data_IF_226534828599
#
_entry.id   IF_226534828599
#
_cell.length_a   1.000
_cell.length_b   1.000
_cell.length_c   1.000
_cell.angle_alpha   90.00
_cell.angle_beta   90.00
_cell.angle_gamma   90.00
#
_symmetry.space_group_name_H-M   'P 1'
#
loop_
_entity.id
_entity.type
_entity.pdbx_description
1 polymer ?
#
# COMPACT_ATOMS: atom_id res chain seq x y z
N UNK A 1 -18.10 -8.71 -12.68
CA UNK A 1 -17.85 -9.50 -11.43
C UNK A 1 -17.33 -7.84 -10.15
N UNK A 2 -17.64 -7.79 -9.31
CA UNK A 2 -16.73 -7.41 -8.51
C UNK A 2 -15.12 -7.48 -8.15
N UNK A 3 -14.71 -6.70 -7.51
CA UNK A 3 -13.63 -7.51 -6.82
C UNK A 3 -13.99 -7.84 -5.60
N UNK A 4 -13.33 -8.89 -4.95
CA UNK A 4 -14.02 -9.17 -3.29
C UNK A 4 -12.74 -9.78 -2.42
N UNK A 5 -12.83 -9.53 -1.64
CA UNK A 5 -11.47 -10.06 -0.21
C UNK A 5 -12.50 -10.58 0.59
N UNK A 6 -11.91 -11.76 0.74
CA UNK A 6 -13.01 -12.88 1.05
C UNK A 6 -12.00 -13.44 2.63
N UNK A 7 -12.35 -13.49 3.44
CA UNK A 7 -11.77 -14.31 4.71
C UNK A 7 -11.31 -16.21 4.65
N UNK A 8 -10.42 -16.42 3.96
CA UNK A 8 -9.95 -17.80 3.77
C UNK A 8 -10.57 -18.85 4.93
N UNK A 9 -10.12 -18.41 6.22
CA UNK A 9 -10.49 -19.08 7.22
C UNK A 9 -11.94 -19.52 7.40
N UNK A 10 -13.24 -18.69 6.88
CA UNK A 10 -13.91 -19.36 7.53
C UNK A 10 -15.35 -18.86 5.72
N UNK A 11 -15.09 -18.14 4.87
CA UNK A 11 -15.41 -18.11 3.50
C UNK A 11 -16.38 -16.95 3.56
N UNK A 12 -16.13 -16.12 4.33
CA UNK A 12 -16.80 -15.09 4.40
C UNK A 12 -16.74 -13.47 3.84
N UNK A 13 -17.63 -13.23 3.16
CA UNK A 13 -16.86 -12.23 2.28
C UNK A 13 -16.71 -11.14 3.61
N UNK A 14 -15.47 -10.15 3.10
CA UNK A 14 -14.82 -8.68 4.33
C UNK A 14 -15.70 -7.48 3.12
N UNK A 15 -15.33 -7.50 1.98
CA UNK A 15 -15.51 -6.28 1.70
C UNK A 15 -15.74 -6.79 -0.65
N UNK A 16 -16.50 -5.91 -1.00
CA UNK A 16 -16.50 -5.85 -2.51
C UNK A 16 -16.01 -4.40 -2.75
N UNK A 17 -15.43 -4.53 -4.25
CA UNK A 17 -14.92 -3.47 -4.81
C UNK A 17 -15.46 -3.04 -6.25
N UNK A 18 -15.82 -2.24 -6.74
CA UNK A 18 -16.22 -2.02 -8.00
C UNK A 18 -15.09 -2.00 -9.15
N UNK A 19 -14.87 -2.45 -10.20
CA UNK A 19 -14.16 -2.34 -10.65
C UNK A 19 -13.64 -1.41 -11.23
N UNK A 20 -12.50 -0.57 -12.09
CA UNK A 20 -12.06 0.87 -12.41
C UNK A 20 -12.80 0.69 -13.39
N UNK A 21 -13.16 1.82 -14.08
CA UNK A 21 -13.91 1.79 -15.77
C UNK A 21 -12.88 2.48 -16.10
N UNK A 22 -13.02 2.57 -17.69
CA UNK A 22 -11.79 2.92 -18.76
C UNK A 22 -11.44 4.27 -18.13
N UNK A 23 -12.46 5.01 -18.02
CA UNK A 23 -12.28 6.40 -17.46
C UNK A 23 -11.47 6.21 -16.14
N UNK A 24 -11.58 5.58 -15.32
CA UNK A 24 -10.87 5.61 -14.08
C UNK A 24 -9.27 5.52 -14.20
N UNK A 25 -9.13 4.47 -15.25
CA UNK A 25 -8.08 3.69 -15.49
C UNK A 25 -7.20 5.31 -16.43
N UNK A 26 -7.50 5.56 -17.08
CA UNK A 26 -7.27 6.97 -18.17
C UNK A 26 -7.18 8.07 -17.42
N UNK A 27 -7.53 8.42 -16.10
CA UNK A 27 -7.34 9.34 -15.15
C UNK A 27 -6.21 9.28 -14.47
N UNK A 28 -5.75 7.75 -14.49
CA UNK A 28 -4.43 7.59 -13.40
C UNK A 28 -3.43 7.26 -13.62
N UNK A 29 -3.65 6.80 -15.21
CA UNK A 29 -2.23 6.42 -16.17
C UNK A 29 -1.82 8.37 -16.73
N UNK A 30 -3.24 9.32 -17.03
CA UNK A 30 -2.98 10.93 -16.96
C UNK A 30 -1.46 11.30 -15.95
N UNK A 31 -2.28 11.30 -15.02
CA UNK A 31 -1.76 11.54 -13.55
C UNK A 31 -0.23 10.92 -13.47
N UNK A 32 -0.38 9.89 -13.74
CA UNK A 32 1.37 9.50 -13.39
C UNK A 32 2.04 9.66 -14.62
N UNK A 33 1.87 9.99 -15.58
CA UNK A 33 2.53 10.73 -16.66
C UNK A 33 2.84 12.03 -16.76
N UNK A 34 1.99 13.33 -15.70
CA UNK A 34 2.32 14.07 -15.71
C UNK A 34 2.64 14.67 -14.38
N UNK A 35 2.88 13.62 -13.17
CA UNK A 35 3.83 13.33 -12.60
C UNK A 35 5.26 13.02 -12.89
N UNK A 36 5.46 11.83 -14.03
CA UNK A 36 6.66 11.28 -14.40
C UNK A 36 7.04 12.73 -14.71
N UNK A 37 6.66 13.39 -15.92
CA UNK A 37 7.22 14.64 -16.38
C UNK A 37 7.35 15.54 -15.69
N UNK A 38 6.86 16.24 -14.43
CA UNK A 38 7.41 17.33 -13.39
C UNK A 38 8.54 17.23 -12.09
N UNK A 39 8.76 18.09 -12.09
CA UNK A 39 10.29 18.01 -11.06
C UNK A 39 9.95 16.91 -10.29
N UNK A 40 8.96 15.97 -9.75
CA UNK A 40 8.58 15.37 -8.54
C UNK A 40 9.42 14.01 -8.96
N UNK A 41 9.50 13.62 -10.63
CA UNK A 41 10.45 12.96 -10.68
C UNK A 41 12.11 13.20 -11.33
N UNK A 42 11.88 14.46 -11.73
CA UNK A 42 13.51 14.64 -12.86
C UNK A 42 13.88 15.83 -11.48
N UNK A 43 13.55 16.08 -10.64
CA UNK A 43 13.79 17.55 -10.00
C UNK A 43 15.40 16.57 -8.92
N UNK A 44 15.16 17.19 -7.99
CA UNK A 44 16.12 17.01 -6.34
C UNK A 44 15.52 15.74 -5.89
N UNK A 45 16.23 14.95 -5.30
CA UNK A 45 15.90 13.50 -4.47
C UNK A 45 15.71 14.28 -3.09
N UNK A 46 16.51 15.27 -2.57
CA UNK A 46 15.87 15.71 -1.29
C UNK A 46 15.22 15.91 -0.92
N UNK A 47 13.91 16.26 -1.74
CA UNK A 47 12.35 16.33 -1.74
C UNK A 47 11.52 15.09 -1.66
N UNK A 48 11.63 14.17 -2.30
CA UNK A 48 11.33 12.55 -1.76
C UNK A 48 11.51 11.79 -0.81
N UNK A 49 13.15 11.84 -0.55
CA UNK A 49 13.60 11.34 0.66
C UNK A 49 12.53 11.25 1.88
N UNK A 50 12.29 12.28 2.50
CA UNK A 50 11.42 12.46 3.36
C UNK A 50 9.79 12.14 3.66
N UNK A 51 9.64 11.48 2.67
CA UNK A 51 8.08 11.32 1.95
C UNK A 51 8.38 9.61 2.77
N UNK A 52 9.51 9.04 2.34
CA UNK A 52 10.02 7.72 2.34
C UNK A 52 9.78 7.55 3.79
N UNK A 53 10.69 8.17 4.50
CA UNK A 53 10.59 8.09 5.73
C UNK A 53 9.15 8.12 6.50
N UNK A 54 8.46 9.42 6.28
CA UNK A 54 6.76 9.78 6.52
C UNK A 54 6.07 8.13 6.60
N UNK A 55 6.35 7.73 5.09
CA UNK A 55 5.42 6.61 4.73
C UNK A 55 5.59 5.52 6.11
N UNK A 56 7.08 4.96 6.23
CA UNK A 56 7.60 4.12 7.35
C UNK A 56 7.22 4.59 8.71
N UNK A 57 7.15 5.61 8.98
CA UNK A 57 6.68 6.23 10.00
C UNK A 57 5.09 5.80 10.43
N UNK A 58 4.07 6.17 8.93
CA UNK A 58 2.58 5.20 9.22
C UNK A 58 2.74 4.28 9.17
N UNK A 59 3.40 3.32 8.59
CA UNK A 59 3.37 1.76 8.49
C UNK A 59 3.54 1.79 10.17
N UNK A 60 4.50 1.98 10.79
CA UNK A 60 5.19 1.32 12.16
C UNK A 60 3.77 2.11 13.00
N UNK A 61 2.92 3.01 12.96
CA UNK A 61 2.52 3.82 13.70
C UNK A 61 0.49 3.20 13.68
N UNK A 62 0.72 1.84 12.35
CA UNK A 62 -0.46 1.17 12.52
C UNK A 62 0.09 -0.46 12.08
N UNK A 63 0.85 -1.00 12.84
CA UNK A 63 1.35 -2.41 12.61
C UNK A 63 0.60 -3.44 13.06
N UNK A 64 -0.30 -2.85 14.15
CA UNK A 64 -1.70 -4.03 14.84
C UNK A 64 -2.94 -3.84 13.11
N UNK A 65 -3.18 -2.60 13.21
CA UNK A 65 -4.34 -2.68 11.72
C UNK A 65 -4.20 -3.40 10.68
N UNK A 66 -3.09 -3.02 10.28
CA UNK A 66 -2.41 -3.17 9.00
C UNK A 66 -2.06 -5.22 9.20
N UNK A 67 -1.36 -5.17 9.85
CA UNK A 67 -1.69 -6.93 10.63
C UNK A 67 -2.73 -7.38 10.19
N UNK A 68 -3.52 -7.25 11.55
CA UNK A 68 -5.10 -7.65 11.60
C UNK A 68 -6.06 -7.48 10.21
N UNK A 69 -5.50 -6.89 8.94
CA UNK A 69 -5.98 -7.12 7.59
C UNK A 69 -5.46 -7.80 6.94
N UNK A 70 -3.97 -7.89 6.91
CA UNK A 70 -3.03 -9.16 5.96
C UNK A 70 -3.44 -10.01 6.70
N UNK A 71 -3.58 -10.92 7.91
CA UNK A 71 -4.14 -11.85 8.65
C UNK A 71 -5.52 -12.08 8.00
N UNK A 72 -6.30 -11.29 8.03
CA UNK A 72 -8.11 -11.42 7.58
C UNK A 72 -7.95 -12.22 6.55
N UNK A 73 -7.69 -11.33 5.24
CA UNK A 73 -7.55 -11.39 3.95
C UNK A 73 -6.75 -12.30 3.16
N UNK A 74 -5.98 -12.90 3.74
CA UNK A 74 -4.97 -13.56 3.27
C UNK A 74 -5.13 -14.85 4.07
N UNK A 75 -5.19 -15.03 5.59
CA UNK A 75 -5.01 -16.35 6.37
C UNK A 75 -4.07 -16.58 7.08
N UNK A 76 -2.65 -15.86 7.13
CA UNK A 76 -2.14 -15.46 7.61
C UNK A 76 -1.67 -15.62 9.19
N UNK A 77 -0.86 -16.24 9.82
CA UNK A 77 -0.73 -15.63 11.07
C UNK A 77 -0.90 -14.75 11.84
N UNK A 78 -0.98 -14.03 12.76
CA UNK A 78 -0.75 -12.57 13.02
C UNK A 78 0.35 -12.24 13.36
N UNK A 79 1.31 -13.11 14.00
CA UNK A 79 2.36 -13.05 14.43
C UNK A 79 3.97 -12.73 12.91
N UNK A 80 3.27 -14.02 11.47
CA UNK A 80 3.32 -13.42 10.45
C UNK A 80 3.64 -12.14 10.17
N UNK A 81 2.29 -11.65 9.84
CA UNK A 81 1.81 -10.74 9.51
C UNK A 81 2.30 -8.97 10.47
N UNK A 82 2.19 -9.14 11.52
CA UNK A 82 3.45 -8.24 12.06
C UNK A 82 4.80 -7.87 11.75
N UNK A 83 5.61 -8.85 11.74
CA UNK A 83 6.59 -9.29 10.78
C UNK A 83 6.92 -8.40 9.38
N UNK A 84 5.73 -8.51 8.74
CA UNK A 84 5.58 -8.67 7.29
C UNK A 84 5.16 -7.04 7.39
N UNK A 85 4.75 -6.01 8.07
CA UNK A 85 3.95 -4.42 8.37
C UNK A 85 5.36 -4.25 8.37
N UNK A 86 6.21 -4.31 9.68
CA UNK A 86 7.53 -3.67 9.94
C UNK A 86 8.50 -4.28 9.07
N UNK A 87 8.67 -4.98 7.85
CA UNK A 87 9.55 -5.13 7.04
C UNK A 87 9.30 -4.32 5.99
N UNK A 88 7.89 -4.16 5.59
CA UNK A 88 7.33 -2.87 4.55
C UNK A 88 8.20 -1.36 5.31
N UNK A 89 7.86 -1.05 6.58
CA UNK A 89 7.98 -0.17 7.10
C UNK A 89 10.23 0.10 6.90
N UNK A 90 10.77 -1.23 6.98
CA UNK A 90 11.80 -1.00 7.23
C UNK A 90 12.54 -1.09 5.94
N UNK A 91 12.21 -0.93 4.58
CA UNK A 91 11.98 -0.99 3.18
C UNK A 91 11.99 0.20 2.83
N UNK A 92 10.88 1.30 3.06
CA UNK A 92 10.84 2.16 2.98
C UNK A 92 11.59 2.94 3.61
N UNK A 93 12.04 2.72 4.90
CA UNK A 93 13.43 3.33 5.39
C UNK A 93 15.02 3.07 4.60
N UNK A 94 15.10 2.44 4.22
CA UNK A 94 16.38 1.87 3.55
C UNK A 94 16.22 2.51 2.22
N UNK A 95 15.99 2.83 1.48
CA UNK A 95 15.61 3.86 0.56
C UNK A 95 15.41 5.03 0.48
N UNK A 96 14.55 5.55 1.91
CA UNK A 96 14.68 6.80 2.28
C UNK A 96 15.75 7.42 2.61
N UNK A 97 16.92 6.79 3.04
CA UNK A 97 18.24 7.19 3.56
C UNK A 97 18.57 6.72 5.20
#
# INVERSE_FOLDING_TARGET
MAYQTVNPANNQLIKEYPPHTDADIEAALQKADALYRSDWSKGDIDQRLPVLHKLADLIDSRVEELAKIASQEMGKLIEQSRGEVKLCAQIARYYGG
#
